data_IF_668084708149
#
_entry.id   IF_668084708149
#
_cell.length_a   1.000
_cell.length_b   1.000
_cell.length_c   1.000
_cell.angle_alpha   90.00
_cell.angle_beta   90.00
_cell.angle_gamma   90.00
#
_symmetry.space_group_name_H-M   'P 1'
#
loop_
_entity.id
_entity.type
_entity.pdbx_description
1 polymer ?
#
# COMPACT_ATOMS: atom_id res chain seq x y z
N UNK A 1 27.58 18.80 -22.15
CA UNK A 1 26.68 18.94 -21.59
C UNK A 1 26.53 20.12 -20.91
N UNK A 2 24.89 20.87 -21.72
CA UNK A 2 24.23 22.18 -20.83
C UNK A 2 23.84 21.72 -19.60
N UNK A 3 23.95 22.09 -18.33
CA UNK A 3 23.33 21.86 -17.01
C UNK A 3 22.26 22.29 -17.43
N UNK A 4 20.86 22.32 -17.02
CA UNK A 4 19.59 22.86 -17.60
C UNK A 4 18.90 23.36 -15.82
N UNK A 5 19.35 24.42 -15.15
CA UNK A 5 18.66 24.83 -14.45
C UNK A 5 17.51 25.12 -13.97
N UNK A 6 16.61 24.27 -13.37
CA UNK A 6 14.91 24.26 -13.20
C UNK A 6 14.91 24.70 -11.85
N UNK A 7 14.04 25.51 -11.40
CA UNK A 7 13.38 26.10 -10.02
C UNK A 7 12.30 25.28 -9.94
N UNK A 8 12.10 24.79 -9.22
CA UNK A 8 10.89 24.18 -8.00
C UNK A 8 9.93 25.24 -7.69
N UNK A 9 8.68 24.79 -7.92
CA UNK A 9 7.97 25.50 -7.21
C UNK A 9 8.14 25.36 -5.68
N UNK A 10 7.54 26.86 -4.67
CA UNK A 10 7.69 26.89 -3.51
C UNK A 10 6.66 25.52 -3.03
N UNK A 11 7.47 25.03 -1.58
CA UNK A 11 6.39 24.17 -1.08
C UNK A 11 6.53 22.51 -1.95
N UNK A 12 7.13 22.83 -3.38
CA UNK A 12 7.60 21.49 -4.03
C UNK A 12 8.31 20.34 -2.90
N UNK A 13 7.75 18.88 -2.60
CA UNK A 13 8.94 18.12 -2.40
C UNK A 13 9.92 17.71 -3.12
N UNK A 14 10.92 17.48 -2.92
CA UNK A 14 12.00 16.68 -3.38
C UNK A 14 12.22 15.46 -2.57
N UNK A 15 11.83 14.09 -2.61
CA UNK A 15 12.24 13.18 -2.03
C UNK A 15 12.21 11.69 -2.71
N UNK A 16 12.33 10.54 -1.20
CA UNK A 16 12.64 8.91 -2.16
C UNK A 16 11.59 8.42 -1.57
N UNK A 17 11.28 7.01 -1.98
CA UNK A 17 10.32 6.10 -1.42
C UNK A 17 10.71 4.71 -1.14
N UNK A 18 10.21 4.30 -0.36
CA UNK A 18 10.41 2.69 -0.49
C UNK A 18 9.70 1.84 0.51
N UNK A 19 9.38 0.76 0.85
CA UNK A 19 8.13 0.11 1.68
C UNK A 19 9.37 -0.67 2.21
N UNK A 20 8.29 -1.05 3.76
CA UNK A 20 9.03 -1.93 5.07
C UNK A 20 9.58 -3.20 4.70
N UNK A 21 8.95 -3.80 3.68
CA UNK A 21 8.91 -5.33 3.14
C UNK A 21 10.22 -4.97 2.84
N UNK A 22 10.17 -4.62 1.69
CA UNK A 22 11.73 -4.00 0.52
C UNK A 22 13.10 -3.82 1.07
N UNK A 23 12.94 -2.96 2.44
CA UNK A 23 14.03 -2.49 3.00
C UNK A 23 14.21 -2.83 4.43
N UNK A 24 12.98 -3.05 5.14
CA UNK A 24 13.38 -3.55 6.79
C UNK A 24 14.36 -4.85 6.92
N UNK A 25 14.49 -5.93 6.56
CA UNK A 25 15.21 -7.60 6.87
C UNK A 25 14.03 -7.85 8.05
N UNK A 26 14.30 -9.13 8.63
CA UNK A 26 13.43 -9.77 9.55
C UNK A 26 14.31 -9.65 10.73
N UNK A 27 15.20 -8.59 11.25
CA UNK A 27 15.48 -8.14 12.66
C UNK A 27 14.16 -7.50 13.23
N UNK A 28 14.16 -8.71 14.80
CA UNK A 28 13.13 -8.34 15.52
C UNK A 28 11.73 -9.11 14.80
N UNK A 29 11.43 -9.43 14.15
CA UNK A 29 10.10 -10.07 13.40
C UNK A 29 9.80 -11.27 14.32
N UNK A 30 8.87 -11.32 14.71
CA UNK A 30 7.80 -12.71 15.24
C UNK A 30 8.12 -13.87 14.40
N UNK A 31 7.64 -15.08 14.34
CA UNK A 31 7.29 -15.87 13.61
C UNK A 31 5.83 -15.83 13.42
N UNK A 32 5.41 -15.09 13.85
CA UNK A 32 3.79 -14.94 14.21
C UNK A 32 3.29 -13.77 12.90
N UNK A 33 4.47 -13.03 12.64
CA UNK A 33 4.79 -11.81 12.02
C UNK A 33 5.02 -12.16 10.46
N UNK A 34 4.58 -12.90 9.88
CA UNK A 34 4.89 -13.21 8.56
C UNK A 34 3.37 -12.67 7.57
N UNK A 35 4.06 -11.54 6.60
CA UNK A 35 2.82 -10.98 5.58
C UNK A 35 2.94 -12.41 4.17
N UNK A 36 1.94 -11.70 3.30
CA UNK A 36 1.83 -12.31 1.89
C UNK A 36 2.61 -12.84 1.50
N UNK A 37 3.72 -11.40 1.29
CA UNK A 37 4.37 -11.88 0.68
C UNK A 37 5.71 -12.25 1.62
N UNK A 38 6.31 -12.58 2.61
CA UNK A 38 6.81 -13.24 2.96
C UNK A 38 6.45 -14.90 3.18
N UNK A 39 4.82 -15.17 3.37
CA UNK A 39 4.39 -16.86 2.72
C UNK A 39 4.88 -16.67 1.42
N UNK A 40 4.63 -15.74 1.08
CA UNK A 40 5.09 -16.56 -0.68
C UNK A 40 6.61 -16.77 -1.03
N UNK A 41 7.39 -15.97 -0.46
CA UNK A 41 8.86 -16.04 -0.32
C UNK A 41 9.23 -17.41 -0.12
N UNK A 42 8.73 -17.55 1.34
CA UNK A 42 8.65 -19.28 2.14
C UNK A 42 8.06 -20.24 1.31
N UNK A 43 7.04 -20.12 0.60
CA UNK A 43 7.14 -21.42 -0.10
C UNK A 43 7.57 -21.37 -1.61
N UNK A 44 7.77 -20.14 -2.35
CA UNK A 44 8.21 -20.35 -3.60
C UNK A 44 9.42 -19.40 -3.79
N UNK A 45 10.56 -20.04 -3.27
CA UNK A 45 12.06 -19.22 -3.45
C UNK A 45 12.65 -19.15 -4.75
N UNK A 46 12.38 -19.86 -5.27
CA UNK A 46 12.92 -20.11 -7.33
C UNK A 46 11.69 -18.91 -7.99
N UNK A 47 10.80 -17.80 -7.38
CA UNK A 47 10.06 -17.37 -7.62
C UNK A 47 11.36 -15.59 -7.82
N UNK A 48 12.45 -16.08 -6.71
CA UNK A 48 13.09 -14.69 -6.33
C UNK A 48 14.26 -15.05 -7.13
N UNK A 49 14.96 -13.83 -7.48
CA UNK A 49 16.38 -13.56 -8.20
C UNK A 49 17.43 -14.21 -7.47
N UNK A 50 17.60 -15.13 -7.97
CA UNK A 50 18.64 -16.17 -6.99
C UNK A 50 18.84 -16.26 -5.72
N UNK A 51 17.21 -16.84 -5.55
CA UNK A 51 16.52 -17.22 -3.98
C UNK A 51 17.07 -16.08 -3.06
N UNK A 52 17.55 -14.85 -3.27
CA UNK A 52 17.50 -13.68 -2.56
C UNK A 52 16.08 -13.43 -1.90
N UNK A 53 15.39 -12.97 -0.57
CA UNK A 53 14.79 -12.42 -0.37
C UNK A 53 14.93 -11.21 1.03
N UNK A 54 13.61 -11.50 1.87
CA UNK A 54 13.39 -10.20 2.54
C UNK A 54 14.16 -10.30 3.79
N UNK A 55 14.64 -11.47 3.80
CA UNK A 55 15.20 -11.77 5.66
C UNK A 55 16.19 -10.36 5.81
N UNK A 56 16.82 -10.34 4.95
CA UNK A 56 18.12 -9.00 5.19
C UNK A 56 17.64 -7.24 4.43
N UNK A 57 17.29 -7.66 3.27
CA UNK A 57 17.17 -6.74 2.00
C UNK A 57 18.16 -5.43 2.52
N UNK A 58 17.83 -4.15 2.61
CA UNK A 58 18.75 -3.73 2.91
C UNK A 58 19.39 -3.17 4.11
N UNK A 59 18.34 -4.27 5.46
CA UNK A 59 18.67 -3.87 6.73
C UNK A 59 18.31 -2.92 7.35
N UNK A 60 17.32 -1.91 6.85
CA UNK A 60 16.88 -0.37 7.09
C UNK A 60 16.31 -0.49 8.22
N UNK A 61 15.69 -1.70 8.98
CA UNK A 61 15.34 -1.85 10.70
C UNK A 61 16.72 -1.40 11.46
N UNK A 62 17.53 -1.83 11.25
CA UNK A 62 18.59 -2.05 12.02
C UNK A 62 19.75 -0.24 11.90
N UNK A 63 19.85 -0.09 10.65
CA UNK A 63 20.41 1.14 9.89
C UNK A 63 19.68 2.40 9.43
N UNK A 64 19.05 2.51 9.74
CA UNK A 64 17.40 3.24 9.59
C UNK A 64 18.39 4.54 9.59
N UNK A 65 19.47 5.21 10.56
CA UNK A 65 19.99 6.20 10.96
C UNK A 65 21.08 6.70 9.81
N UNK A 66 21.47 5.51 9.46
CA UNK A 66 22.64 6.04 8.16
C UNK A 66 21.59 6.62 6.82
N UNK A 67 20.69 5.88 6.85
CA UNK A 67 20.16 6.23 5.65
C UNK A 67 19.26 7.43 5.69
N UNK A 68 18.82 7.77 7.01
CA UNK A 68 18.66 9.60 7.06
C UNK A 68 19.29 10.22 7.14
N UNK A 69 20.59 9.71 7.64
CA UNK A 69 22.13 11.03 7.46
C UNK A 69 22.39 10.95 5.89
N UNK A 70 21.92 9.93 4.86
CA UNK A 70 22.36 10.37 3.47
C UNK A 70 20.98 11.03 3.22
N UNK A 71 19.86 11.22 3.43
CA UNK A 71 18.86 11.45 2.66
C UNK A 71 19.09 12.87 3.14
N UNK A 72 19.67 13.63 4.02
CA UNK A 72 20.24 14.99 5.38
C UNK A 72 20.93 15.30 4.25
N UNK A 73 22.07 14.68 3.71
CA UNK A 73 23.36 15.20 2.65
C UNK A 73 22.89 15.41 1.55
N UNK A 74 22.34 14.76 0.74
CA UNK A 74 21.76 14.97 -0.37
C UNK A 74 20.21 15.56 -0.61
N UNK A 75 19.70 16.34 0.45
CA UNK A 75 18.86 17.57 0.64
C UNK A 75 17.58 16.99 0.32
N UNK A 76 17.49 15.45 0.58
CA UNK A 76 15.62 15.32 0.79
C UNK A 76 14.97 15.77 1.60
N UNK A 77 13.89 16.24 1.28
CA UNK A 77 12.57 17.09 1.83
C UNK A 77 11.96 16.20 2.41
N UNK A 78 11.33 15.14 1.99
CA UNK A 78 10.36 14.04 1.91
C UNK A 78 11.24 12.39 2.55
N UNK A 79 10.50 11.55 2.77
CA UNK A 79 10.73 10.11 2.89
C UNK A 79 9.68 9.59 2.78
N UNK A 80 8.80 8.44 1.96
CA UNK A 80 7.82 7.92 2.28
C UNK A 80 8.23 6.42 2.27
N UNK A 81 7.58 5.82 3.03
CA UNK A 81 7.82 4.17 3.36
C UNK A 81 6.67 3.67 3.99
N UNK A 82 6.59 2.54 4.09
CA UNK A 82 5.29 2.00 4.57
C UNK A 82 5.58 1.54 6.37
N UNK A 83 4.05 1.22 6.92
CA UNK A 83 4.56 0.60 8.35
C UNK A 83 3.97 -0.77 8.11
N UNK A 84 4.81 -1.74 8.46
CA UNK A 84 4.57 -3.06 8.18
C UNK A 84 3.05 -3.58 9.24
N UNK A 85 2.36 -3.90 8.04
CA UNK A 85 0.96 -4.14 8.99
C UNK A 85 1.10 -5.51 9.73
N UNK A 86 1.82 -6.68 8.63
CA UNK A 86 2.33 -8.02 9.83
C UNK A 86 3.02 -7.69 11.05
N UNK A 87 4.10 -6.52 11.00
CA UNK A 87 5.12 -6.66 12.74
C UNK A 87 4.51 -5.70 13.16
N UNK A 88 3.62 -4.44 12.91
CA UNK A 88 3.18 -4.04 13.85
C UNK A 88 2.03 -4.46 15.13
N UNK A 89 1.33 -5.36 14.55
CA UNK A 89 0.59 -5.95 15.46
C UNK A 89 0.90 -7.43 15.71
N UNK A 90 0.53 -7.96 16.96
CA UNK A 90 1.16 -9.64 17.30
C UNK A 90 -0.22 -10.13 17.62
N UNK A 91 -1.72 -9.69 17.85
CA UNK A 91 -2.65 -10.14 17.36
C UNK A 91 -4.01 -9.21 16.75
N UNK A 92 -4.26 -9.88 15.76
CA UNK A 92 -4.84 -8.87 14.64
C UNK A 92 -6.10 -8.84 14.74
N UNK A 93 -6.64 -9.79 15.50
CA UNK A 93 -8.54 -9.55 16.12
C UNK A 93 -8.43 -8.72 17.01
N UNK A 94 -8.03 -8.47 17.93
CA UNK A 94 -7.54 -7.65 19.13
C UNK A 94 -7.12 -6.24 19.18
N UNK A 95 -5.58 -6.21 17.61
CA UNK A 95 -5.24 -5.32 17.42
C UNK A 95 -4.18 -4.73 18.59
N UNK A 96 -3.17 -6.12 19.29
CA UNK A 96 -2.21 -5.68 20.40
C UNK A 96 -1.07 -5.30 19.35
N UNK A 97 -0.70 -4.35 19.73
CA UNK A 97 0.20 -3.49 19.35
C UNK A 97 1.87 -4.44 19.34
N UNK A 98 2.52 -4.37 18.97
CA UNK A 98 3.74 -4.86 18.64
C UNK A 98 5.36 -3.62 19.30
N UNK A 99 5.14 -3.40 20.86
CA UNK A 99 5.56 -1.95 21.30
C UNK A 99 7.08 -1.91 20.71
N UNK A 100 8.13 -3.38 20.60
CA UNK A 100 9.35 -3.33 20.13
C UNK A 100 9.49 -2.76 18.35
N UNK A 101 8.46 -3.34 17.64
CA UNK A 101 8.32 -2.57 16.14
C UNK A 101 8.08 -1.22 16.53
N UNK A 102 6.91 -1.11 17.10
CA UNK A 102 6.40 0.84 16.80
C UNK A 102 7.58 1.13 17.43
N UNK A 103 8.57 1.29 18.66
CA UNK A 103 9.64 1.82 19.59
C UNK A 103 10.47 2.13 17.99
N UNK A 104 10.45 0.90 17.45
CA UNK A 104 11.69 1.12 16.49
C UNK A 104 11.34 2.27 15.29
N UNK A 105 9.94 1.86 14.82
CA UNK A 105 8.82 3.42 13.93
C UNK A 105 8.71 4.06 14.40
N UNK A 106 8.39 4.48 15.64
CA UNK A 106 8.69 5.95 15.90
C UNK A 106 10.67 6.64 15.82
N UNK A 107 11.49 5.59 16.94
CA UNK A 107 12.49 6.65 16.43
C UNK A 107 13.08 6.70 14.72
N UNK A 108 12.30 6.09 14.07
CA UNK A 108 12.89 5.99 12.67
C UNK A 108 11.86 7.76 12.06
N UNK A 109 10.73 7.66 12.56
CA UNK A 109 9.94 9.00 12.36
C UNK A 109 10.76 10.06 12.99
N UNK A 110 11.33 9.99 14.39
CA UNK A 110 11.81 11.05 14.85
C UNK A 110 13.20 11.27 14.08
N UNK A 111 14.05 10.44 13.84
CA UNK A 111 15.10 10.65 13.12
C UNK A 111 14.87 11.41 11.62
N UNK A 112 13.98 10.98 10.73
CA UNK A 112 13.58 11.68 9.78
C UNK A 112 13.04 13.32 10.15
N UNK A 113 12.55 13.86 11.22
CA UNK A 113 12.36 14.91 11.24
C UNK A 113 13.33 15.79 12.18
N UNK A 114 14.31 15.44 12.60
CA UNK A 114 15.31 15.92 13.32
C UNK A 114 16.32 15.99 12.18
N UNK A 115 16.21 15.27 10.86
CA UNK A 115 16.98 15.32 9.55
C UNK A 115 16.73 16.65 8.87
N UNK A 116 15.08 17.05 9.43
CA UNK A 116 14.25 17.86 8.32
C UNK A 116 13.41 17.21 7.02
N UNK A 117 13.88 15.89 7.40
CA UNK A 117 12.68 15.05 5.95
C UNK A 117 11.56 14.63 6.95
N UNK A 118 10.53 15.36 6.34
CA UNK A 118 9.16 14.88 6.36
C UNK A 118 8.99 13.04 6.02
N UNK A 119 8.57 12.82 7.13
CA UNK A 119 7.86 11.30 7.30
C UNK A 119 6.69 11.26 6.23
N UNK A 120 6.49 10.49 5.27
CA UNK A 120 5.05 9.68 4.78
C UNK A 120 4.67 8.78 4.82
N UNK A 121 3.73 7.82 5.50
CA UNK A 121 3.53 6.66 5.92
C UNK A 121 2.42 6.13 5.05
N UNK A 122 2.45 5.00 4.45
CA UNK A 122 1.84 4.44 4.17
C UNK A 122 1.28 2.52 4.89
N UNK A 123 -0.30 2.93 5.16
CA UNK A 123 -0.71 1.79 5.94
C UNK A 123 -0.87 0.59 5.30
N UNK A 124 -0.40 -0.26 4.24
CA UNK A 124 -0.31 -0.94 3.57
C UNK A 124 0.47 -1.05 2.19
N UNK A 125 1.84 -1.80 1.49
CA UNK A 125 2.29 -1.76 0.77
C UNK A 125 3.18 -3.29 0.31
N UNK A 126 1.69 -4.15 0.41
CA UNK A 126 1.59 -5.39 0.56
C UNK A 126 1.96 -6.44 1.54
N UNK A 127 2.03 -5.75 2.67
CA UNK A 127 2.65 -6.40 3.68
C UNK A 127 0.97 -6.54 4.64
N UNK A 128 0.10 -6.77 3.93
CA UNK A 128 -1.10 -7.94 4.39
C UNK A 128 -0.38 -9.04 5.54
N UNK A 129 -1.03 -8.85 6.83
CA UNK A 129 -0.80 -10.26 7.61
C UNK A 129 -0.82 -11.95 6.63
N UNK A 130 -0.11 -12.58 6.90
CA UNK A 130 -0.26 -13.55 5.85
C UNK A 130 -1.23 -14.58 7.02
N UNK A 131 -1.50 -14.51 8.27
CA UNK A 131 -2.68 -15.36 9.21
C UNK A 131 -3.73 -14.85 8.67
N UNK A 132 -3.84 -13.35 8.28
CA UNK A 132 -5.60 -12.73 7.62
C UNK A 132 -5.85 -13.17 6.31
N UNK A 133 -4.38 -13.67 5.14
CA UNK A 133 -4.47 -14.23 3.99
C UNK A 133 -5.13 -15.35 4.05
N UNK A 134 -4.52 -16.09 5.36
CA UNK A 134 -4.56 -17.63 5.29
C UNK A 134 -6.28 -18.06 5.77
N UNK A 135 -6.64 -17.41 6.77
CA UNK A 135 -7.59 -17.15 7.39
C UNK A 135 -9.31 -17.00 6.95
N UNK A 136 -9.12 -15.68 6.07
CA UNK A 136 -10.07 -14.98 5.53
C UNK A 136 -9.98 -14.93 3.98
N UNK A 137 -8.92 -15.04 3.18
CA UNK A 137 -9.09 -14.76 1.80
C UNK A 137 -7.80 -13.44 1.90
N UNK A 138 -7.84 -12.97 2.92
CA UNK A 138 -7.18 -11.50 2.40
C UNK A 138 -8.51 -10.57 2.30
N UNK A 139 -7.81 -9.64 1.35
CA UNK A 139 -8.90 -8.68 1.00
C UNK A 139 -10.39 -8.97 0.15
N UNK A 140 -10.42 -10.65 0.32
CA UNK A 140 -11.97 -11.12 -0.08
C UNK A 140 -12.31 -10.78 1.32
N UNK A 141 -12.29 -10.54 2.45
CA UNK A 141 -13.45 -10.68 3.31
C UNK A 141 -13.57 -9.13 3.77
N UNK A 142 -14.51 -9.00 4.26
CA UNK A 142 -15.26 -7.61 4.97
C UNK A 142 -14.57 -7.56 6.20
N UNK A 143 -14.37 -8.84 7.03
CA UNK A 143 -13.95 -9.13 8.08
C UNK A 143 -12.39 -8.16 7.82
N UNK A 144 -11.29 -8.66 7.03
CA UNK A 144 -10.13 -7.94 6.68
C UNK A 144 -10.12 -6.43 6.28
N UNK A 145 -11.36 -5.75 5.93
CA UNK A 145 -11.61 -4.34 6.26
C UNK A 145 -12.20 -3.86 7.62
N UNK A 146 -12.60 -4.43 8.14
CA UNK A 146 -13.03 -3.92 9.72
C UNK A 146 -11.74 -4.15 10.33
N UNK A 147 -10.40 -5.14 10.24
CA UNK A 147 -9.48 -5.12 10.88
C UNK A 147 -8.61 -4.13 10.55
N UNK A 148 -8.36 -3.96 9.32
CA UNK A 148 -7.27 -2.66 8.72
C UNK A 148 -7.73 -1.49 9.21
N UNK A 149 -9.05 -0.97 9.36
CA UNK A 149 -9.56 0.26 9.80
C UNK A 149 -9.30 0.10 11.37
N UNK A 150 -9.53 -0.55 12.45
CA UNK A 150 -8.85 -0.85 13.70
C UNK A 150 -7.59 -0.36 13.24
N UNK A 151 -6.68 -1.53 12.99
CA UNK A 151 -5.08 -0.98 12.61
C UNK A 151 -4.74 0.44 12.70
N UNK A 152 -5.59 0.85 11.77
CA UNK A 152 -4.98 2.34 10.84
C UNK A 152 -5.24 3.00 12.01
N UNK A 153 -6.30 2.87 13.11
CA UNK A 153 -6.80 3.70 14.06
C UNK A 153 -5.65 3.62 15.18
N UNK A 154 -5.28 2.45 15.21
CA UNK A 154 -3.76 2.16 16.19
C UNK A 154 -2.95 3.15 15.45
N UNK A 155 -2.46 2.96 14.49
CA UNK A 155 -1.31 3.60 13.82
C UNK A 155 -1.47 5.02 13.86
N UNK A 156 -2.70 5.62 13.93
CA UNK A 156 -2.93 7.08 13.94
C UNK A 156 -2.80 7.51 15.28
N UNK A 157 -3.44 6.77 16.25
CA UNK A 157 -2.99 6.84 18.08
C UNK A 157 -1.52 7.09 18.02
N UNK A 158 -0.70 5.91 17.93
CA UNK A 158 0.57 6.21 18.12
C UNK A 158 1.55 7.08 17.84
N UNK A 159 1.22 7.50 15.90
CA UNK A 159 2.00 8.20 15.48
C UNK A 159 1.50 9.14 15.03
N UNK A 160 0.31 9.26 15.14
CA UNK A 160 -0.38 10.79 14.33
C UNK A 160 -0.45 11.99 15.07
N UNK A 161 0.47 12.51 15.82
CA UNK A 161 1.03 13.47 16.01
C UNK A 161 2.87 14.11 15.76
N UNK A 162 3.23 12.88 14.80
CA UNK A 162 4.19 13.05 14.50
C UNK A 162 4.42 13.33 12.65
N UNK A 163 3.35 12.60 11.98
CA UNK A 163 3.00 12.29 10.59
C UNK A 163 1.92 12.72 10.34
N UNK A 164 1.94 13.85 9.23
CA UNK A 164 1.27 14.33 8.63
C UNK A 164 0.08 14.00 7.47
N UNK A 165 1.20 13.13 6.81
CA UNK A 165 0.93 12.75 5.39
C UNK A 165 0.85 10.63 5.41
N UNK A 166 -0.58 10.74 5.42
CA UNK A 166 -0.98 9.07 5.11
C UNK A 166 -1.47 8.81 4.03
N UNK A 167 -0.75 7.68 3.46
CA UNK A 167 -1.52 6.89 2.82
C UNK A 167 -2.21 5.92 2.89
N UNK A 168 -3.64 5.11 2.34
CA UNK A 168 -3.89 4.11 2.19
C UNK A 168 -2.82 2.77 1.98
N UNK A 169 -3.16 3.02 0.55
CA UNK A 169 -2.80 1.62 -0.26
C UNK A 169 -1.58 2.24 -0.75
N UNK A 170 -0.04 1.44 -1.19
CA UNK A 170 0.37 1.39 -2.14
C UNK A 170 -0.01 0.36 -3.25
N UNK A 171 0.07 0.99 -4.59
CA UNK A 171 -0.58 0.55 -5.96
C UNK A 171 -2.24 -0.94 -5.87
N UNK A 172 -2.86 -0.33 -5.08
CA UNK A 172 -3.66 -1.16 -4.75
C UNK A 172 -4.50 -2.31 -5.19
N UNK A 173 -4.13 -1.30 -7.08
CA UNK A 173 -4.81 -2.83 -8.52
C UNK A 173 -3.78 -3.80 -8.24
N UNK A 174 -2.52 -3.52 -8.15
CA UNK A 174 -1.59 -4.24 -8.94
C UNK A 174 -1.54 -5.82 -8.39
N UNK A 175 -1.29 -5.60 -6.96
CA UNK A 175 -1.56 -7.11 -6.54
C UNK A 175 -2.26 -8.01 -7.25
N UNK A 176 -3.72 -7.75 -6.86
CA UNK A 176 -4.70 -8.70 -7.38
C UNK A 176 -4.86 -9.11 -8.85
N UNK A 177 -4.48 -7.86 -9.56
CA UNK A 177 -4.45 -8.02 -11.20
C UNK A 177 -3.72 -9.52 -11.79
N UNK A 178 -2.05 -8.87 -10.82
CA UNK A 178 -1.16 -10.08 -10.69
C UNK A 178 -1.74 -11.42 -10.59
N UNK A 179 -2.00 -11.38 -9.12
CA UNK A 179 -2.25 -13.31 -9.04
C UNK A 179 -3.63 -13.83 -9.56
N UNK A 180 -4.81 -12.48 -9.50
CA UNK A 180 -6.28 -13.35 -10.09
C UNK A 180 -6.63 -13.26 -11.63
N UNK A 181 -5.82 -12.14 -12.24
CA UNK A 181 -6.05 -11.81 -13.63
C UNK A 181 -4.86 -12.80 -14.31
N UNK A 182 -3.59 -12.29 -13.87
CA UNK A 182 -2.46 -12.67 -14.61
C UNK A 182 -1.64 -14.26 -14.13
N UNK A 183 -2.15 -14.52 -13.09
CA UNK A 183 -1.56 -15.83 -12.46
C UNK A 183 -0.15 -15.88 -11.80
N UNK A 184 0.58 -14.53 -12.51
CA UNK A 184 1.84 -14.52 -12.64
C UNK A 184 2.21 -14.28 -10.54
N UNK A 185 1.72 -14.37 -9.51
CA UNK A 185 1.73 -14.21 -8.43
C UNK A 185 0.95 -15.21 -7.41
N UNK A 186 1.58 -15.41 -6.37
CA UNK A 186 1.54 -16.54 -5.77
C UNK A 186 -0.01 -16.16 -5.21
N UNK A 187 -0.97 -16.52 -4.74
CA UNK A 187 -1.47 -18.05 -5.14
C UNK A 187 -1.28 -18.91 -6.56
N UNK A 188 -1.13 -18.07 -7.61
CA UNK A 188 -0.91 -18.10 -8.84
C UNK A 188 -2.57 -18.57 -9.48
N UNK A 189 -3.66 -18.06 -9.19
CA UNK A 189 -4.83 -18.58 -8.97
C UNK A 189 -5.03 -17.15 -10.44
N UNK A 190 -6.74 -18.05 -11.50
CA UNK A 190 -7.04 -17.39 -12.60
C UNK A 190 -8.56 -17.18 -11.42
N UNK A 191 -9.36 -16.06 -11.04
CA UNK A 191 -10.56 -16.10 -10.24
C UNK A 191 -10.73 -14.36 -10.83
N UNK A 192 -11.72 -14.18 -11.20
CA UNK A 192 -11.85 -12.44 -11.67
C UNK A 192 -12.89 -12.09 -10.63
N UNK A 193 -13.58 -13.34 -9.58
CA UNK A 193 -14.39 -12.46 -8.74
C UNK A 193 -13.67 -12.07 -7.63
N UNK A 194 -12.80 -12.97 -7.07
CA UNK A 194 -11.45 -12.97 -5.74
C UNK A 194 -10.95 -11.09 -6.43
N UNK A 195 -10.56 -11.22 -8.09
CA UNK A 195 -10.08 -9.68 -8.15
C UNK A 195 -10.91 -8.60 -7.82
N UNK A 196 -12.16 -8.69 -8.32
CA UNK A 196 -13.05 -7.94 -7.70
C UNK A 196 -13.38 -7.36 -6.34
N UNK A 197 -13.71 -8.92 -5.97
CA UNK A 197 -13.28 -8.53 -4.62
C UNK A 197 -12.16 -7.84 -3.21
N UNK A 198 -11.20 -7.71 -3.53
CA UNK A 198 -10.50 -7.41 -3.43
C UNK A 198 -10.45 -5.82 -4.22
N UNK A 199 -10.61 -5.50 -4.99
CA UNK A 199 -10.71 -3.91 -5.40
C UNK A 199 -11.82 -3.53 -4.73
N UNK A 200 -12.93 -4.17 -4.59
CA UNK A 200 -14.29 -3.76 -3.75
C UNK A 200 -13.46 -2.98 -2.39
N UNK A 201 -12.94 -4.10 -1.53
CA UNK A 201 -12.81 -4.33 -0.49
C UNK A 201 -11.38 -3.05 -0.30
N UNK A 202 -10.61 -2.73 -1.04
CA UNK A 202 -9.60 -1.86 -1.04
C UNK A 202 -10.12 -0.55 -0.69
N UNK A 203 -11.31 -0.38 -2.06
CA UNK A 203 -11.52 0.66 -2.18
C UNK A 203 -12.72 1.19 -0.74
N UNK A 204 -13.30 0.11 0.09
CA UNK A 204 -13.89 0.44 0.68
C UNK A 204 -13.22 0.93 2.25
N UNK A 205 -12.07 -0.04 2.43
CA UNK A 205 -10.72 0.25 3.22
C UNK A 205 -10.43 1.73 3.10
N UNK A 206 -10.06 2.15 1.75
CA UNK A 206 -9.75 3.28 1.72
C UNK A 206 -10.74 4.55 2.26
N UNK A 207 -11.69 4.64 1.55
CA UNK A 207 -12.76 5.43 2.22
C UNK A 207 -13.18 5.50 4.02
N UNK A 208 -13.22 3.93 4.09
CA UNK A 208 -13.42 4.05 5.63
C UNK A 208 -12.21 4.71 7.08
N UNK A 209 -11.01 4.62 6.40
CA UNK A 209 -9.47 5.22 6.90
C UNK A 209 -9.49 6.68 6.73
N UNK A 210 -9.95 7.21 5.62
CA UNK A 210 -10.40 8.82 5.23
C UNK A 210 -11.31 9.22 6.27
N UNK A 211 -12.47 8.49 6.14
CA UNK A 211 -13.61 8.98 6.72
C UNK A 211 -12.57 8.81 8.37
N UNK A 212 -12.55 8.07 8.79
CA UNK A 212 -11.64 7.94 10.42
C UNK A 212 -10.50 9.18 10.59
N UNK A 213 -9.56 8.89 9.44
CA UNK A 213 -8.62 10.38 9.83
C UNK A 213 -8.87 11.60 9.88
N UNK A 214 -9.74 12.09 8.88
CA UNK A 214 -10.70 13.12 8.81
C UNK A 214 -11.57 13.67 10.16
N UNK A 215 -12.58 12.66 10.74
CA UNK A 215 -13.62 13.10 11.74
C UNK A 215 -12.87 12.35 13.19
N UNK A 216 -12.23 11.53 13.13
CA UNK A 216 -11.55 11.09 14.48
C UNK A 216 -10.65 12.10 14.86
N UNK A 217 -10.24 12.72 14.54
CA UNK A 217 -9.01 13.83 14.85
C UNK A 217 -7.92 13.57 15.56
N UNK A 218 -7.33 12.74 14.27
CA UNK A 218 -5.93 12.40 14.13
C UNK A 218 -5.32 13.31 12.59
N UNK A 219 -6.21 14.32 12.22
CA UNK A 219 -5.79 15.12 11.33
C UNK A 219 -5.09 16.25 11.69
N UNK A 220 -3.58 16.47 11.55
CA UNK A 220 -2.60 17.40 12.14
C UNK A 220 -3.28 18.53 10.87
N UNK A 221 -2.95 19.88 11.35
CA UNK A 221 -2.63 21.15 10.44
C UNK A 221 -1.93 20.70 9.17
N UNK A 222 -2.38 21.10 8.21
CA UNK A 222 -2.10 20.87 7.08
C UNK A 222 -1.58 19.46 6.48
N UNK A 223 -2.34 18.12 7.51
CA UNK A 223 -1.93 17.02 7.35
C UNK A 223 -3.17 16.08 6.13
N UNK A 224 -2.20 15.40 5.46
CA UNK A 224 -3.16 14.69 4.00
C UNK A 224 -3.12 13.37 4.20
N UNK A 225 -4.14 12.75 3.31
CA UNK A 225 -4.52 11.10 3.38
C UNK A 225 -4.83 11.26 2.28
N UNK A 226 -4.33 10.17 1.39
CA UNK A 226 -4.58 9.54 0.07
C UNK A 226 -3.87 8.34 -0.41
N UNK A 227 -4.04 7.67 -1.70
CA UNK A 227 -3.32 6.43 -1.85
C UNK A 227 -2.38 6.88 -2.79
N UNK A 228 -1.43 5.88 -3.31
CA UNK A 228 -0.60 6.00 -4.44
C UNK A 228 -1.07 4.75 -5.32
N UNK A 229 -1.12 5.37 -6.44
CA UNK A 229 -1.60 4.75 -7.50
C UNK A 229 -0.77 4.20 -8.38
N UNK A 230 -0.91 3.15 -9.20
CA UNK A 230 -0.33 3.08 -10.84
C UNK A 230 -1.23 3.46 -11.83
N UNK A 231 -1.03 4.51 -12.77
CA UNK A 231 -1.58 4.59 -13.51
C UNK A 231 -1.18 4.08 -15.13
N UNK A 232 -1.77 2.84 -15.91
CA UNK A 232 -1.84 2.90 -16.85
C UNK A 232 -2.45 3.72 -18.19
N UNK A 233 -2.22 4.31 -19.09
CA UNK A 233 -2.70 5.08 -19.54
C UNK A 233 -2.64 4.33 -21.18
N UNK A 234 -4.22 3.61 -21.27
CA UNK A 234 -4.23 3.08 -22.48
C UNK A 234 -4.78 3.87 -23.79
N UNK A 235 -4.17 3.73 -25.20
CA UNK A 235 -4.34 4.39 -26.45
C UNK A 235 -4.97 3.49 -27.20
N UNK A 236 -5.78 4.12 -28.03
CA UNK A 236 -6.14 3.11 -28.89
C UNK A 236 -5.50 3.10 -29.92
N UNK A 237 -5.13 2.15 -30.46
CA UNK A 237 -3.95 1.46 -31.50
C UNK A 237 -4.06 2.52 -33.07
N UNK A 238 -5.88 2.27 -33.41
CA UNK A 238 -5.95 3.04 -34.53
C UNK A 238 -7.31 3.55 -34.01
N UNK A 239 -8.02 4.31 -34.98
CA UNK A 239 -9.33 5.33 -34.84
C UNK A 239 -10.57 4.06 -34.90
N UNK A 240 -10.47 3.02 -35.20
CA UNK A 240 -11.62 1.83 -35.23
C UNK A 240 -12.42 2.16 -33.67
N UNK A 241 -13.54 1.91 -33.47
CA UNK A 241 -14.11 1.84 -32.94
C UNK A 241 -13.61 0.53 -31.76
N UNK A 242 -13.05 -0.82 -32.39
CA UNK A 242 -13.08 -1.57 -31.68
C UNK A 242 -11.83 -1.17 -30.60
N UNK A 243 -10.80 -0.48 -31.22
CA UNK A 243 -9.69 0.03 -30.49
C UNK A 243 -9.55 0.93 -29.45
N UNK A 244 -10.79 1.77 -29.51
CA UNK A 244 -11.11 2.74 -28.89
C UNK A 244 -11.86 2.17 -27.64
N UNK A 245 -12.80 1.37 -27.91
CA UNK A 245 -13.71 0.43 -26.55
C UNK A 245 -12.35 -0.63 -26.10
N UNK A 246 -11.66 -1.25 -26.60
CA UNK A 246 -10.57 -1.45 -25.78
C UNK A 246 -9.75 -0.87 -24.94
N UNK A 247 -9.34 0.19 -25.52
CA UNK A 247 -8.91 1.33 -24.35
C UNK A 247 -9.87 1.75 -23.11
N UNK A 248 -10.82 1.96 -23.52
CA UNK A 248 -11.86 2.50 -22.55
C UNK A 248 -11.97 1.48 -21.47
N UNK A 249 -12.02 0.29 -21.67
CA UNK A 249 -12.26 -1.18 -21.23
C UNK A 249 -11.05 -1.29 -20.31
N UNK A 250 -10.15 -0.98 -20.66
CA UNK A 250 -8.37 -1.11 -20.01
C UNK A 250 -8.58 0.02 -19.30
N UNK A 251 -8.70 0.95 -19.18
CA UNK A 251 -8.70 1.91 -18.11
C UNK A 251 -9.89 1.95 -16.97
N UNK A 252 -11.07 1.46 -17.37
CA UNK A 252 -11.99 0.92 -16.37
C UNK A 252 -11.87 -0.24 -15.70
N UNK A 253 -11.00 -1.05 -16.18
CA UNK A 253 -10.48 -2.40 -15.37
C UNK A 253 -8.84 -2.30 -14.28
N UNK A 254 -8.46 -1.07 -15.03
CA UNK A 254 -7.25 -1.08 -14.69
C UNK A 254 -7.25 0.23 -13.67
N UNK A 255 -7.91 1.37 -14.20
CA UNK A 255 -8.00 2.53 -13.84
C UNK A 255 -8.71 2.81 -12.44
N UNK A 256 -9.68 3.17 -13.63
CA UNK A 256 -10.81 3.03 -12.63
C UNK A 256 -11.58 2.55 -11.52
N UNK A 257 -11.72 1.05 -11.47
CA UNK A 257 -11.70 -0.09 -11.22
C UNK A 257 -11.91 0.56 -9.42
N UNK A 258 -10.53 1.23 -8.98
CA UNK A 258 -10.32 1.92 -7.88
C UNK A 258 -10.47 3.03 -7.59
N UNK A 259 -9.77 3.77 -8.33
CA UNK A 259 -10.25 5.49 -8.39
C UNK A 259 -11.23 5.88 -8.21
N UNK A 260 -12.46 5.39 -8.97
CA UNK A 260 -13.77 6.30 -8.78
C UNK A 260 -14.56 5.93 -7.06
N UNK A 261 -14.03 4.80 -7.13
CA UNK A 261 -15.14 4.02 -5.72
C UNK A 261 -14.13 4.87 -4.17
N UNK A 262 -12.39 4.98 -4.81
CA UNK A 262 -11.98 5.55 -3.50
C UNK A 262 -11.92 7.38 -3.89
N UNK A 263 -11.84 7.63 -4.78
CA UNK A 263 -11.96 9.32 -4.65
C UNK A 263 -13.55 9.79 -4.98
N UNK A 264 -14.34 9.38 -5.74
CA UNK A 264 -15.94 9.92 -6.02
C UNK A 264 -16.75 8.94 -5.15
N UNK A 265 -16.31 8.01 -4.19
CA UNK A 265 -17.49 6.99 -3.81
C UNK A 265 -18.48 6.20 -4.22
N UNK A 266 -17.94 6.35 -5.73
CA UNK A 266 -18.88 5.21 -6.57
C UNK A 266 -18.01 4.95 -7.49
N UNK A 267 -18.54 4.14 -7.78
CA UNK A 267 -18.35 3.40 -9.63
C UNK A 267 -18.97 3.86 -10.77
N UNK A 268 -18.49 2.95 -11.72
CA UNK A 268 -18.64 3.94 -13.27
C UNK A 268 -20.38 3.59 -13.46
N UNK A 269 -21.31 4.09 -13.59
CA UNK A 269 -22.90 3.72 -14.44
C UNK A 269 -22.17 2.39 -15.04
N UNK A 270 -23.02 1.39 -14.75
CA UNK A 270 -23.05 -0.08 -15.45
C UNK A 270 -22.26 -0.83 -15.31
N UNK A 271 -21.15 -0.36 -14.79
CA UNK A 271 -20.14 -1.08 -14.60
C UNK A 271 -20.54 -2.67 -13.64
N UNK A 272 -21.47 -2.52 -12.58
CA UNK A 272 -21.97 -3.53 -11.88
C UNK A 272 -22.63 -4.90 -12.45
N UNK A 273 -23.72 -3.80 -13.78
CA UNK A 273 -24.42 -4.60 -14.85
C UNK A 273 -23.21 -5.48 -15.92
N UNK A 274 -21.81 -4.79 -16.15
CA UNK A 274 -20.93 -5.55 -16.96
C UNK A 274 -20.65 -6.50 -16.37
N UNK A 275 -20.38 -6.28 -14.70
CA UNK A 275 -19.26 -7.37 -14.41
C UNK A 275 -20.48 -8.93 -13.75
N UNK A 276 -21.80 -8.65 -13.73
CA UNK A 276 -22.61 -9.45 -13.68
C UNK A 276 -23.17 -10.35 -14.84
N UNK A 277 -22.49 -9.67 -16.02
CA UNK A 277 -22.77 -9.99 -17.26
C UNK A 277 -21.65 -11.45 -17.58
N UNK A 278 -21.08 -10.97 -16.41
CA UNK A 278 -20.00 -11.77 -16.87
C UNK A 278 -19.33 -12.96 -15.91
N UNK A 279 -20.74 -13.21 -14.87
CA UNK A 279 -20.61 -13.94 -13.38
C UNK A 279 -19.50 -13.05 -12.36
N UNK A 280 -19.92 -12.13 -12.11
CA UNK A 280 -18.90 -11.57 -11.04
C UNK A 280 -19.67 -11.16 -9.96
N UNK A 281 -19.85 -11.08 -9.46
CA UNK A 281 -20.90 -10.41 -8.15
C UNK A 281 -20.36 -9.63 -7.22
N UNK A 282 -20.87 -8.37 -6.96
CA UNK A 282 -20.64 -7.71 -6.01
C UNK A 282 -21.41 -7.32 -5.23
N UNK A 283 -21.27 -7.79 -3.65
CA UNK A 283 -22.57 -7.52 -2.37
C UNK A 283 -22.41 -6.10 -1.70
#
# INVERSE_FOLDING_TARGET
IMLRHVTLPQGFFLGAASSAWQTEGWNGKKDTQDSYMDLWYKNHKSAWHNGYGPAVATNFHDRYQEDVDLMKQIGLQCYRTSLNWARFLTDYENVVVDEEYAAYFEKMIDACRAAGVEPMICLEHYELPGELFTKYGGWGSKHVVDLFVRYAEAAFQRFGSKVRYWFAFNEPVVVQTRVYLGSERWPFEQKSQKWMDWNYNKALATNRVMKLFKEGGYRQPGGKFGTIINVEMAYPRSNSAYDREAAEMYDLFYNKVFLDPAIKGAFQPGFFDLLESHGIHVD
#
